data_IF_107405008199
#
_entry.id   IF_107405008199
#
_cell.length_a   1.000
_cell.length_b   1.000
_cell.length_c   1.000
_cell.angle_alpha   90.00
_cell.angle_beta   90.00
_cell.angle_gamma   90.00
#
_symmetry.space_group_name_H-M   'P 1'
#
loop_
_entity.id
_entity.type
_entity.pdbx_description
1 polymer ?
#
# COMPACT_ATOMS: atom_id res chain seq x y z
N UNK A 1 -12.44 8.92 -3.82
CA UNK A 1 -12.61 10.01 -3.11
C UNK A 1 -12.95 10.04 -1.44
N UNK A 2 -14.46 9.69 -1.31
CA UNK A 2 -14.51 9.81 -0.05
C UNK A 2 -13.47 9.00 0.95
N UNK A 3 -13.21 7.92 0.84
CA UNK A 3 -12.18 6.82 1.17
C UNK A 3 -10.77 7.76 1.51
N UNK A 4 -10.61 8.26 0.81
CA UNK A 4 -9.19 9.22 0.37
C UNK A 4 -9.14 10.08 1.58
N UNK A 5 -10.58 10.87 1.37
CA UNK A 5 -10.51 11.85 2.41
C UNK A 5 -10.74 11.26 4.36
N UNK A 6 -11.24 10.18 4.16
CA UNK A 6 -11.69 9.71 5.82
C UNK A 6 -10.20 9.44 6.06
N UNK A 7 -9.12 8.21 5.36
CA UNK A 7 -7.50 8.13 5.67
C UNK A 7 -6.91 9.54 5.54
N UNK A 8 -7.58 10.94 5.02
CA UNK A 8 -6.53 12.24 5.20
C UNK A 8 -6.57 12.62 6.45
N UNK A 9 -8.03 12.72 6.88
CA UNK A 9 -8.35 12.77 8.08
C UNK A 9 -8.21 11.91 9.37
N UNK A 10 -7.85 10.89 8.97
CA UNK A 10 -7.01 10.04 10.45
C UNK A 10 -8.56 9.26 10.96
N UNK A 11 -9.79 9.28 10.28
CA UNK A 11 -11.09 8.59 10.93
C UNK A 11 -10.87 7.67 11.41
N UNK A 12 -10.17 6.72 11.22
CA UNK A 12 -9.85 5.20 11.51
C UNK A 12 -9.06 5.29 12.60
N UNK A 13 -7.92 5.98 12.82
CA UNK A 13 -7.24 6.04 14.04
C UNK A 13 -7.90 6.44 15.30
N UNK A 14 -8.65 7.54 14.94
CA UNK A 14 -9.65 8.77 15.70
C UNK A 14 -10.46 7.40 16.63
N UNK A 15 -11.21 6.70 15.39
CA UNK A 15 -12.28 5.61 15.97
C UNK A 15 -11.85 4.89 16.84
N UNK A 16 -10.86 4.28 16.57
CA UNK A 16 -9.80 2.47 16.96
C UNK A 16 -9.09 3.61 18.50
N UNK A 17 -8.61 5.29 18.69
CA UNK A 17 -8.22 5.49 19.76
C UNK A 17 -9.18 5.34 20.95
N UNK A 18 -10.55 5.23 20.80
CA UNK A 18 -11.28 5.06 21.92
C UNK A 18 -11.02 3.57 22.25
N UNK A 19 -10.89 2.54 22.17
CA UNK A 19 -11.12 1.17 22.19
C UNK A 19 -12.18 0.30 21.78
N UNK A 20 -11.54 -0.97 21.86
CA UNK A 20 -12.47 -1.67 20.27
C UNK A 20 -13.92 -1.80 21.02
N UNK A 21 -15.00 -1.65 20.80
CA UNK A 21 -16.03 -1.73 20.59
C UNK A 21 -16.82 -0.66 21.49
N UNK A 22 -16.48 0.67 21.88
CA UNK A 22 -16.79 1.90 22.43
C UNK A 22 -17.89 2.52 20.36
N UNK A 23 -18.55 3.45 21.26
CA UNK A 23 -19.37 4.42 19.89
C UNK A 23 -18.71 5.22 20.38
N UNK A 24 -18.75 6.19 19.19
CA UNK A 24 -17.72 7.76 18.77
C UNK A 24 -19.08 8.11 18.44
N UNK A 25 -19.26 9.68 18.78
CA UNK A 25 -20.25 10.42 18.26
C UNK A 25 -19.25 10.81 17.12
N UNK A 26 -20.15 12.03 16.10
CA UNK A 26 -19.46 12.60 15.44
C UNK A 26 -18.91 14.02 15.89
N UNK A 27 -19.08 15.10 16.97
CA UNK A 27 -18.76 15.68 18.01
C UNK A 27 -16.92 15.59 18.44
N UNK A 28 -17.21 14.27 18.87
CA UNK A 28 -16.00 13.71 19.48
C UNK A 28 -14.90 13.54 18.24
N UNK A 29 -15.05 12.73 17.03
CA UNK A 29 -14.51 12.94 15.72
C UNK A 29 -14.20 14.24 15.46
N UNK A 30 -14.97 15.34 14.84
CA UNK A 30 -14.50 16.64 15.03
C UNK A 30 -13.40 17.20 15.70
N UNK A 31 -14.00 17.49 17.06
CA UNK A 31 -12.71 17.55 18.24
C UNK A 31 -11.57 16.83 17.88
N UNK A 32 -11.01 16.02 17.60
CA UNK A 32 -10.13 15.14 17.50
C UNK A 32 -9.70 15.08 15.73
N UNK A 33 -10.18 15.65 15.11
CA UNK A 33 -9.63 16.21 13.37
C UNK A 33 -9.29 17.78 13.85
N UNK A 34 -7.09 17.87 13.97
CA UNK A 34 -6.57 18.99 14.01
C UNK A 34 -7.06 20.10 12.94
N UNK A 35 -8.33 20.37 12.68
CA UNK A 35 -9.12 21.81 12.50
C UNK A 35 -10.02 22.76 13.40
N UNK A 36 -9.58 23.64 13.33
CA UNK A 36 -11.13 24.76 13.71
C UNK A 36 -12.16 24.73 13.74
N UNK A 37 -12.27 24.70 12.18
CA UNK A 37 -13.11 24.84 10.96
C UNK A 37 -14.01 23.78 10.42
N UNK A 38 -13.67 22.90 11.60
CA UNK A 38 -14.24 21.19 11.02
C UNK A 38 -15.87 21.73 10.58
N UNK A 39 -16.07 21.15 9.41
CA UNK A 39 -18.30 21.35 9.97
C UNK A 39 -18.73 19.96 9.90
N UNK A 40 -19.11 20.30 10.65
CA UNK A 40 -20.01 18.86 11.21
C UNK A 40 -20.79 18.07 10.17
N UNK A 41 -21.52 18.99 9.19
CA UNK A 41 -22.44 18.67 8.31
C UNK A 41 -21.52 18.09 7.34
N UNK A 42 -20.55 18.34 6.73
CA UNK A 42 -20.07 17.67 5.79
C UNK A 42 -19.49 16.08 6.60
N UNK A 43 -18.83 16.07 7.79
CA UNK A 43 -18.20 15.37 8.25
C UNK A 43 -19.46 14.32 8.63
N UNK A 44 -20.52 14.64 8.75
CA UNK A 44 -21.76 13.48 8.90
C UNK A 44 -21.95 12.94 7.30
N UNK A 45 -22.14 13.84 6.48
CA UNK A 45 -22.35 13.17 5.43
C UNK A 45 -21.38 12.50 4.70
N UNK A 46 -20.30 12.50 5.11
CA UNK A 46 -18.95 11.50 4.77
C UNK A 46 -19.05 10.21 5.41
N UNK A 47 -19.28 10.71 6.78
CA UNK A 47 -19.70 9.40 7.86
C UNK A 47 -20.97 8.44 7.19
N UNK A 48 -21.96 9.16 6.88
CA UNK A 48 -23.40 8.26 6.20
C UNK A 48 -22.67 7.42 4.83
N UNK A 49 -21.57 8.26 4.05
CA UNK A 49 -21.28 7.53 2.93
C UNK A 49 -20.74 6.32 3.29
N UNK A 50 -19.67 6.40 4.42
CA UNK A 50 -18.68 5.44 4.30
C UNK A 50 -19.40 4.28 5.43
N UNK A 51 -20.37 4.69 6.21
CA UNK A 51 -21.29 3.54 6.95
C UNK A 51 -22.21 2.55 5.89
N UNK A 52 -22.55 3.58 5.03
CA UNK A 52 -23.78 2.50 3.78
C UNK A 52 -22.40 2.01 2.75
N UNK A 53 -21.61 2.10 2.66
CA UNK A 53 -20.41 0.86 1.77
C UNK A 53 -19.99 0.20 2.33
N UNK A 54 -20.64 0.15 3.90
CA UNK A 54 -20.00 -0.56 5.62
C UNK A 54 -18.29 -0.48 5.15
N UNK A 55 -17.70 0.36 5.09
CA UNK A 55 -16.02 0.19 4.44
C UNK A 55 -15.83 0.99 6.26
N UNK A 56 -15.83 1.28 7.11
CA UNK A 56 -16.06 0.96 8.36
C UNK A 56 -15.11 -0.55 9.07
N UNK A 57 -16.11 -1.56 8.64
CA UNK A 57 -15.69 -2.84 8.90
C UNK A 57 -14.41 -3.48 8.27
N UNK A 58 -14.20 -2.73 6.61
CA UNK A 58 -13.43 -2.96 5.80
C UNK A 58 -11.95 -3.25 6.55
N UNK A 59 -11.02 -4.15 6.45
CA UNK A 59 -9.72 -3.51 6.27
C UNK A 59 -8.62 -3.03 4.89
N UNK A 60 -8.77 -2.05 4.76
CA UNK A 60 -8.45 -1.38 3.77
C UNK A 60 -7.11 -0.28 4.16
N UNK A 61 -5.81 -0.66 3.91
CA UNK A 61 -4.58 0.20 4.16
C UNK A 61 -4.59 1.49 3.65
N UNK A 62 -4.70 2.14 4.45
CA UNK A 62 -4.36 3.62 4.57
C UNK A 62 -3.48 3.92 2.84
N UNK A 63 -2.23 3.37 2.70
CA UNK A 63 -1.11 3.85 1.88
C UNK A 63 -2.08 3.35 0.65
N UNK A 64 -2.39 2.57 0.64
CA UNK A 64 -2.95 1.57 -0.43
C UNK A 64 -4.49 2.35 -1.11
N UNK A 65 -4.89 3.21 -0.09
CA UNK A 65 -6.15 3.87 -0.46
C UNK A 65 -5.41 5.05 -1.07
N UNK A 66 -4.18 5.85 -0.39
CA UNK A 66 -3.77 6.80 -1.12
C UNK A 66 -2.92 7.11 -2.15
N UNK A 67 -2.01 5.89 -2.67
CA UNK A 67 -1.41 5.34 -3.70
C UNK A 67 -2.58 5.17 -4.72
N UNK A 68 -4.05 4.96 -4.53
CA UNK A 68 -5.23 4.40 -5.67
C UNK A 68 -5.63 5.92 -6.66
N UNK A 69 -5.91 6.61 -5.40
CA UNK A 69 -6.08 8.17 -5.36
C UNK A 69 -5.53 9.32 -5.87
N UNK A 70 -3.98 8.88 -6.03
CA UNK A 70 -3.24 10.40 -6.34
C UNK A 70 -3.51 10.68 -8.15
N UNK A 71 -3.22 11.83 -8.21
CA UNK A 71 -3.31 12.50 -9.70
C UNK A 71 -2.98 11.84 -10.94
N UNK A 72 -1.76 11.11 -11.09
CA UNK A 72 -1.25 10.25 -12.14
C UNK A 72 -1.94 9.37 -12.12
N UNK A 73 -2.34 8.50 -11.06
CA UNK A 73 -2.91 7.31 -11.08
C UNK A 73 -4.87 7.50 -11.35
N UNK A 74 -5.51 9.09 -10.87
CA UNK A 74 -6.68 9.48 -11.44
C UNK A 74 -6.79 9.48 -12.64
N UNK A 75 -5.81 10.01 -13.95
CA UNK A 75 -5.48 10.51 -14.74
C UNK A 75 -5.53 9.58 -16.03
N UNK A 76 -4.61 8.15 -15.21
CA UNK A 76 -4.54 7.28 -16.23
C UNK A 76 -5.95 6.41 -17.24
N UNK A 77 -7.50 6.58 -15.27
CA UNK A 77 -8.30 5.57 -16.24
C UNK A 77 -9.48 7.21 -17.23
N UNK A 78 -9.25 8.28 -17.31
CA UNK A 78 -9.15 9.13 -18.48
C UNK A 78 -9.00 8.69 -20.20
N UNK A 79 -7.40 7.79 -19.66
CA UNK A 79 -7.36 7.20 -21.14
C UNK A 79 -7.73 6.04 -21.57
N UNK A 80 -8.56 5.33 -20.81
CA UNK A 80 -9.28 3.98 -20.90
C UNK A 80 -9.93 3.99 -22.52
N UNK A 81 -10.65 4.94 -22.68
CA UNK A 81 -10.62 4.80 -24.11
C UNK A 81 -10.01 4.94 -25.63
N UNK A 82 -8.82 5.43 -25.00
CA UNK A 82 -7.71 5.81 -25.81
C UNK A 82 -6.79 4.61 -26.12
N UNK A 83 -6.69 3.80 -24.56
CA UNK A 83 -6.21 2.43 -24.65
C UNK A 83 -6.63 1.07 -25.54
N UNK A 84 -8.02 1.40 -25.49
CA UNK A 84 -8.77 0.36 -26.25
C UNK A 84 -9.04 0.49 -28.05
N UNK A 85 -8.57 2.00 -28.12
CA UNK A 85 -8.53 2.05 -29.63
C UNK A 85 -7.14 2.55 -30.26
N UNK A 86 -6.17 2.52 -29.53
CA UNK A 86 -4.47 3.08 -30.11
C UNK A 86 -3.35 1.77 -29.29
N UNK A 87 -4.09 1.04 -28.45
CA UNK A 87 -3.24 0.37 -27.20
C UNK A 87 -2.27 0.74 -26.36
N UNK A 88 -1.85 0.32 -26.03
CA UNK A 88 -0.62 1.02 -24.81
C UNK A 88 -1.00 1.29 -23.55
N UNK A 89 -0.45 2.05 -22.38
CA UNK A 89 -0.46 2.23 -21.30
C UNK A 89 -1.47 3.25 -21.07
N UNK A 90 -2.69 2.73 -20.00
CA UNK A 90 -2.90 4.49 -19.68
C UNK A 90 -2.36 5.12 -19.15
N UNK A 91 -1.93 4.74 -18.15
CA UNK A 91 -0.97 5.65 -17.10
C UNK A 91 0.23 6.64 -18.35
N UNK A 92 1.06 5.69 -19.40
CA UNK A 92 1.64 6.67 -19.94
C UNK A 92 0.86 7.56 -21.18
N UNK A 93 -0.16 7.49 -21.32
CA UNK A 93 -1.03 8.06 -22.12
C UNK A 93 -1.66 9.45 -21.19
N UNK A 94 -1.84 9.18 -20.05
CA UNK A 94 -2.09 9.96 -19.33
C UNK A 94 -0.96 11.06 -18.96
N UNK A 95 0.41 11.09 -18.64
CA UNK A 95 1.33 11.30 -17.81
C UNK A 95 3.09 11.53 -18.86
N UNK A 96 2.60 10.94 -20.09
CA UNK A 96 4.09 11.20 -20.70
C UNK A 96 5.32 10.35 -20.73
N UNK A 97 4.82 9.87 -19.31
CA UNK A 97 6.34 8.33 -18.86
C UNK A 97 5.70 7.09 -18.30
N UNK A 98 6.09 6.32 -17.97
CA UNK A 98 6.59 4.84 -18.06
C UNK A 98 5.75 5.04 -16.17
N UNK A 99 4.79 3.81 -16.10
CA UNK A 99 4.85 3.81 -14.31
C UNK A 99 6.12 3.36 -14.18
N UNK A 100 7.15 2.67 -14.52
CA UNK A 100 8.29 2.33 -13.95
C UNK A 100 9.02 3.49 -13.83
N UNK A 101 9.31 4.59 -14.90
CA UNK A 101 10.38 5.80 -14.35
C UNK A 101 9.17 6.63 -12.78
N UNK A 102 7.95 6.38 -13.43
CA UNK A 102 7.21 7.14 -12.27
C UNK A 102 7.98 6.35 -10.60
N UNK A 103 7.91 4.90 -10.39
CA UNK A 103 8.14 4.60 -9.79
C UNK A 103 9.72 4.59 -9.03
N UNK A 104 10.59 4.77 -10.46
CA UNK A 104 12.24 4.92 -9.85
C UNK A 104 12.82 6.05 -9.78
N UNK A 105 11.65 7.34 -9.72
CA UNK A 105 11.78 8.55 -9.81
C UNK A 105 12.00 9.25 -7.89
N UNK A 106 12.75 9.91 -7.55
CA UNK A 106 13.10 10.40 -6.39
C UNK A 106 12.13 11.41 -6.23
N UNK A 107 10.42 11.60 -6.10
CA UNK A 107 10.01 12.30 -5.70
C UNK A 107 9.13 11.98 -4.40
N UNK A 108 8.28 12.39 -3.73
CA UNK A 108 7.39 12.41 -2.63
C UNK A 108 6.57 11.57 -3.03
N UNK A 109 5.73 11.74 -4.85
CA UNK A 109 4.60 10.53 -5.50
C UNK A 109 5.18 9.30 -5.46
N UNK A 110 6.36 8.80 -5.49
CA UNK A 110 7.34 7.12 -5.82
C UNK A 110 6.91 6.66 -4.48
N UNK A 111 7.09 7.53 -3.25
CA UNK A 111 6.76 7.02 -1.79
C UNK A 111 5.37 6.29 -2.00
N UNK A 112 4.34 6.82 -2.36
CA UNK A 112 2.78 6.30 -1.98
C UNK A 112 2.74 5.30 -2.83
N UNK A 113 3.24 4.93 -4.31
CA UNK A 113 3.65 3.79 -4.70
C UNK A 113 4.18 2.49 -4.13
N UNK A 114 5.47 2.90 -3.74
CA UNK A 114 6.35 1.87 -2.93
C UNK A 114 5.51 1.24 -1.77
N UNK A 115 4.94 2.46 -0.81
CA UNK A 115 4.53 2.31 0.51
C UNK A 115 3.32 1.16 0.27
N UNK A 116 2.49 1.94 -0.74
CA UNK A 116 0.91 0.83 -0.64
C UNK A 116 1.58 -0.48 -1.57
N UNK A 117 2.83 -0.59 -2.46
CA UNK A 117 2.89 -1.78 -2.69
C UNK A 117 3.55 -2.45 -1.51
N UNK A 118 4.22 -2.38 -0.89
CA UNK A 118 4.71 -3.13 -0.04
C UNK A 118 3.98 -3.17 1.18
N UNK A 119 2.81 -2.22 1.29
CA UNK A 119 1.82 -2.65 2.46
C UNK A 119 0.92 -3.88 1.57
N UNK A 120 0.20 -4.16 0.52
CA UNK A 120 -0.37 -5.03 0.02
C UNK A 120 0.75 -6.53 -0.07
N UNK A 121 1.47 -6.27 -0.49
CA UNK A 121 2.68 -7.47 -0.35
C UNK A 121 2.72 -7.83 1.04
N UNK A 122 2.55 -7.56 2.45
CA UNK A 122 2.46 -7.66 3.59
C UNK A 122 1.09 -8.85 3.63
N UNK A 123 0.05 -7.82 3.57
CA UNK A 123 -1.30 -8.77 3.74
C UNK A 123 -1.58 -9.76 3.13
N UNK A 124 -1.27 -9.67 1.60
CA UNK A 124 -1.27 -11.02 0.60
C UNK A 124 -0.16 -11.92 1.15
N UNK A 125 0.89 -11.80 1.46
CA UNK A 125 2.02 -12.52 2.35
C UNK A 125 1.79 -13.57 3.55
N UNK A 126 0.99 -12.63 4.57
CA UNK A 126 0.28 -13.00 5.61
C UNK A 126 -0.54 -14.00 5.23
N UNK A 127 -1.55 -13.58 4.15
CA UNK A 127 -2.83 -14.71 3.71
C UNK A 127 -1.74 -16.27 3.29
N UNK A 128 -0.82 -16.21 2.05
CA UNK A 128 -0.11 -17.15 1.59
C UNK A 128 0.50 -18.29 2.95
N UNK A 129 1.45 -17.27 3.93
CA UNK A 129 1.92 -18.35 4.75
C UNK A 129 0.48 -19.32 5.43
N UNK A 130 -0.46 -18.37 6.37
CA UNK A 130 -1.78 -19.22 6.98
C UNK A 130 -1.99 -20.51 6.10
N UNK A 131 -2.22 -20.18 4.90
CA UNK A 131 -2.58 -21.39 3.92
C UNK A 131 -2.15 -22.27 3.35
N UNK A 132 -0.94 -21.54 2.99
CA UNK A 132 0.13 -22.48 2.21
C UNK A 132 1.36 -23.22 2.95
N UNK A 133 0.98 -23.88 4.21
CA UNK A 133 2.03 -24.34 5.15
C UNK A 133 3.23 -25.11 4.77
N UNK A 134 2.75 -26.33 3.67
CA UNK A 134 3.88 -26.98 3.72
C UNK A 134 4.78 -26.97 2.26
N UNK A 135 4.56 -25.55 1.70
CA UNK A 135 5.10 -25.29 0.82
C UNK A 135 6.35 -24.61 0.44
N UNK A 136 6.99 -24.34 1.72
CA UNK A 136 8.03 -23.76 2.13
C UNK A 136 8.78 -24.87 2.96
N UNK A 137 8.82 -25.93 3.47
CA UNK A 137 9.12 -26.95 4.17
C UNK A 137 11.02 -27.03 3.66
N UNK A 138 10.62 -27.86 2.32
CA UNK A 138 11.68 -28.52 1.82
C UNK A 138 12.49 -27.00 1.12
N UNK A 139 12.57 -25.93 0.85
CA UNK A 139 13.16 -25.00 0.82
C UNK A 139 13.91 -24.12 1.36
N UNK A 140 15.61 -24.50 1.07
CA UNK A 140 16.76 -24.11 1.90
C UNK A 140 17.36 -22.66 1.36
N UNK A 141 16.61 -21.93 -0.15
CA UNK A 141 17.02 -20.79 -0.55
C UNK A 141 15.87 -20.50 -1.11
N UNK A 142 15.58 -19.08 -1.23
CA UNK A 142 14.33 -18.45 -2.32
C UNK A 142 14.56 -16.88 -2.71
N UNK A 143 14.76 -17.13 -4.30
CA UNK A 143 14.98 -15.78 -4.49
C UNK A 143 13.47 -15.05 -4.66
N UNK A 144 13.39 -13.84 -4.58
CA UNK A 144 12.23 -13.34 -5.00
C UNK A 144 12.94 -12.13 -5.89
N UNK A 145 12.55 -12.58 -7.37
CA UNK A 145 12.71 -11.51 -8.35
C UNK A 145 11.89 -10.56 -8.43
N UNK A 146 12.01 -9.30 -8.80
CA UNK A 146 11.46 -8.22 -8.81
C UNK A 146 10.72 -7.78 -7.16
N UNK A 147 11.54 -8.13 -6.32
CA UNK A 147 11.19 -7.94 -5.23
C UNK A 147 11.13 -6.47 -4.49
N UNK A 148 11.48 -5.96 -5.45
CA UNK A 148 11.51 -4.26 -4.91
C UNK A 148 12.26 -4.38 -3.57
N UNK A 149 12.03 -3.25 -2.19
CA UNK A 149 12.64 -3.27 -1.18
C UNK A 149 12.47 -4.76 -0.02
N UNK A 150 12.00 -5.75 -0.70
CA UNK A 150 12.23 -6.88 -0.02
C UNK A 150 11.26 -7.20 0.95
N UNK A 151 10.39 -6.93 1.18
CA UNK A 151 8.65 -6.74 2.38
C UNK A 151 8.49 -8.06 2.45
N UNK A 152 8.32 -9.07 0.82
CA UNK A 152 7.74 -9.95 0.72
C UNK A 152 8.33 -10.97 1.08
N UNK A 153 9.85 -11.31 0.87
CA UNK A 153 10.77 -12.22 1.35
C UNK A 153 11.32 -12.29 2.70
N UNK A 154 10.86 -11.30 3.47
CA UNK A 154 11.50 -10.64 4.96
C UNK A 154 9.92 -11.38 5.19
N UNK A 155 8.74 -11.18 5.03
CA UNK A 155 7.72 -12.00 5.60
C UNK A 155 8.22 -13.97 5.53
N UNK A 156 8.49 -14.39 4.80
CA UNK A 156 8.49 -15.67 3.97
C UNK A 156 9.80 -16.01 4.91
N UNK A 157 10.91 -15.59 5.36
CA UNK A 157 12.01 -15.38 6.25
C UNK A 157 11.69 -15.60 7.44
N UNK A 158 11.04 -14.70 7.70
CA UNK A 158 10.66 -14.70 9.31
C UNK A 158 9.26 -15.82 9.72
N UNK A 159 9.32 -16.03 8.79
CA UNK A 159 7.87 -17.53 9.23
C UNK A 159 9.02 -18.57 9.03
N UNK A 160 9.62 -19.04 8.79
CA UNK A 160 10.31 -19.88 7.96
C UNK A 160 11.89 -19.69 8.43
N UNK A 161 12.15 -19.91 9.02
CA UNK A 161 13.85 -19.39 9.45
C UNK A 161 14.92 -20.31 9.02
N UNK A 162 15.03 -21.54 8.70
CA UNK A 162 15.83 -22.48 7.49
C UNK A 162 16.00 -21.49 6.70
N UNK A 163 14.88 -20.61 5.96
CA UNK A 163 15.02 -20.30 4.59
C UNK A 163 15.96 -19.41 4.54
N UNK A 164 17.05 -19.48 3.58
CA UNK A 164 17.63 -18.28 3.10
C UNK A 164 17.06 -17.33 2.11
N UNK A 165 16.69 -16.11 1.93
CA UNK A 165 16.12 -15.14 1.29
C UNK A 165 17.37 -14.78 0.49
N UNK A 166 16.75 -14.33 -1.02
CA UNK A 166 17.47 -13.11 -1.70
C UNK A 166 16.79 -12.32 -2.25
N UNK A 167 16.51 -11.49 -2.08
CA UNK A 167 16.30 -9.71 -2.63
C UNK A 167 16.46 -9.32 -4.23
N UNK A 168 16.23 -9.85 -5.02
CA UNK A 168 16.48 -9.37 -6.83
C UNK A 168 15.74 -8.18 -7.06
N UNK A 169 16.17 -7.72 -7.31
CA UNK A 169 15.91 -6.03 -8.24
C UNK A 169 16.92 -4.99 -8.98
N UNK A 170 16.52 -3.94 -9.24
CA UNK A 170 17.53 -3.25 -9.64
C UNK A 170 18.28 -2.48 -9.17
N UNK A 171 19.27 -1.91 -9.56
CA UNK A 171 20.84 -1.34 -8.43
C UNK A 171 20.29 -0.40 -7.08
N UNK A 172 19.32 0.18 -8.31
CA UNK A 172 19.10 1.64 -7.48
C UNK A 172 17.67 1.64 -6.56
N UNK A 173 16.95 0.28 -6.72
CA UNK A 173 15.80 -0.18 -5.96
C UNK A 173 16.15 -0.76 -4.49
N UNK A 174 17.36 -1.82 -4.68
CA UNK A 174 18.26 -2.77 -3.97
C UNK A 174 19.17 -1.88 -2.77
N UNK A 175 20.09 -0.53 -3.67
CA UNK A 175 20.35 0.47 -2.63
C UNK A 175 19.43 0.81 -1.65
N UNK A 176 17.98 1.03 -2.02
CA UNK A 176 16.90 1.43 -0.86
C UNK A 176 16.50 0.88 -0.02
N UNK A 177 16.38 -0.47 -0.11
CA UNK A 177 15.99 -1.66 0.76
C UNK A 177 16.60 -1.07 2.17
N UNK A 178 16.07 -1.53 2.86
CA UNK A 178 16.38 -1.39 4.81
C UNK A 178 17.00 -2.46 5.01
N UNK A 179 18.41 -2.83 6.19
CA UNK A 179 19.24 -3.67 6.17
C UNK A 179 17.96 -4.31 6.84
N UNK A 180 17.90 -5.84 6.76
CA UNK A 180 17.14 -6.95 7.12
C UNK A 180 18.18 -7.22 8.16
N UNK A 181 17.51 -7.86 9.27
CA UNK A 181 18.48 -8.61 10.42
C UNK A 181 18.90 -9.88 9.76
N UNK A 182 20.08 -10.31 10.30
CA UNK A 182 20.82 -11.33 9.98
C UNK A 182 21.05 -11.25 8.42
N UNK A 183 22.60 -12.55 8.17
CA UNK A 183 22.62 -12.62 6.62
C UNK A 183 21.70 -13.26 5.75
N UNK A 184 20.63 -13.77 6.45
CA UNK A 184 19.28 -14.27 5.98
C UNK A 184 18.62 -13.57 4.33
N UNK A 185 18.78 -12.58 4.14
CA UNK A 185 18.57 -12.10 3.28
C UNK A 185 19.54 -11.48 2.52
N UNK A 186 20.06 -11.94 1.26
CA UNK A 186 21.19 -11.02 0.42
C UNK A 186 20.33 -10.41 -0.27
N UNK A 187 20.80 -9.48 -0.43
CA UNK A 187 20.54 -8.36 -1.51
C UNK A 187 21.64 -8.30 -3.17
N UNK A 188 20.91 -9.37 -3.69
CA UNK A 188 21.31 -9.58 -5.37
C UNK A 188 21.22 -8.42 -6.28
N UNK A 189 22.15 -7.81 -6.73
CA UNK A 189 22.52 -6.39 -7.87
C UNK A 189 22.81 -7.51 -9.45
N UNK A 190 22.30 -7.22 -10.44
CA UNK A 190 22.47 -7.84 -11.55
C UNK A 190 23.68 -6.51 -12.19
N UNK A 191 24.84 -7.74 -12.69
CA UNK A 191 26.33 -6.85 -13.57
C UNK A 191 25.87 -6.28 -14.53
#
# INVERSE_FOLDING_TARGET
MALKCAVELGIADIINSEGQGQLITLSQIAAKIASPTTNLDHLSRLMRFLARKKVCKATTDAKTVLMANQPHHIASWHCISKCIMEGGSGFEKANGFSLYDFSSEISELGNYFKEGMACTSRIVMKAILSNYKDGFEGVGLIAHVGGSIGAAVAEIVNAHPHIRGINFDLPDVVARAPRYPDDTIGNWIPS
#
